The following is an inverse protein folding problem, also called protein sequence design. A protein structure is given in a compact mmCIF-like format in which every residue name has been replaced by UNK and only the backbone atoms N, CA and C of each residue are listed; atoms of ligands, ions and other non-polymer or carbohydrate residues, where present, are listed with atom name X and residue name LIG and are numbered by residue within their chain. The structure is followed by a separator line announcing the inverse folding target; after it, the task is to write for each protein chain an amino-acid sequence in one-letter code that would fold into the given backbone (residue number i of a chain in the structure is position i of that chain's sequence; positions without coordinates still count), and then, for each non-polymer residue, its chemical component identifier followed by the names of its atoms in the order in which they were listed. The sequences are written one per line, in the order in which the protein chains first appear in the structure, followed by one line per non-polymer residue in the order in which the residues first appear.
data_IF_713454731896
#
_entry.id   IF_713454731896
#
_cell.length_a   1.000
_cell.length_b   1.000
_cell.length_c   1.000
_cell.angle_alpha   90.00
_cell.angle_beta   90.00
_cell.angle_gamma   90.00
#
_symmetry.space_group_name_H-M   'P 1'
#
loop_
_entity.id
_entity.type
_entity.pdbx_description
1 polymer ?
#
# COMPACT_ATOMS: atom_id res chain seq x y z
N UNK A 1 -23.93 -12.23 5.35
CA UNK A 1 -22.71 -11.45 5.94
C UNK A 1 -22.46 -10.52 5.09
N UNK A 2 -21.92 -10.44 3.93
CA UNK A 2 -21.47 -9.39 3.11
C UNK A 2 -22.63 -8.88 2.26
N UNK A 3 -23.68 -9.65 2.04
CA UNK A 3 -24.98 -8.47 1.61
C UNK A 3 -25.36 -8.34 2.64
N UNK A 4 -24.92 -7.73 4.12
CA UNK A 4 -25.67 -6.96 5.10
C UNK A 4 -24.29 -5.58 5.23
N UNK A 5 -22.62 -6.02 4.72
CA UNK A 5 -22.26 -5.02 4.49
C UNK A 5 -22.37 -4.07 3.29
N UNK A 6 -23.40 -4.71 2.48
CA UNK A 6 -22.97 -4.33 1.16
C UNK A 6 -24.53 -3.71 1.00
N UNK A 7 -25.46 -3.27 2.09
CA UNK A 7 -26.84 -3.53 2.15
C UNK A 7 -27.00 -1.96 2.28
N UNK A 8 -25.94 -1.09 2.84
CA UNK A 8 -26.27 0.41 3.22
C UNK A 8 -26.16 0.62 1.83
N UNK A 9 -26.71 2.06 1.81
CA UNK A 9 -26.84 3.02 0.34
C UNK A 9 -25.84 3.99 0.81
N UNK A 10 -25.71 4.62 -0.81
CA UNK A 10 -23.88 4.63 -0.97
C UNK A 10 -24.21 6.40 -0.02
N UNK A 11 -25.25 6.93 0.10
CA UNK A 11 -25.41 7.85 0.75
C UNK A 11 -24.66 8.15 2.06
N UNK A 12 -25.09 6.73 2.66
CA UNK A 12 -24.58 6.56 4.19
C UNK A 12 -23.21 6.50 4.56
N UNK A 13 -22.41 6.45 3.17
CA UNK A 13 -20.92 5.88 3.57
C UNK A 13 -20.04 7.10 4.55
N UNK A 14 -20.51 8.41 4.84
CA UNK A 14 -20.12 9.25 5.46
C UNK A 14 -20.41 9.04 6.58
N UNK A 15 -21.90 8.64 6.96
CA UNK A 15 -22.36 8.72 8.43
C UNK A 15 -21.71 7.61 9.13
N UNK A 16 -21.27 8.30 10.45
CA UNK A 16 -20.05 7.86 11.56
C UNK A 16 -20.68 6.49 12.28
N UNK A 17 -20.14 5.21 12.07
CA UNK A 17 -20.93 3.81 12.79
C UNK A 17 -20.23 3.88 14.08
N UNK A 18 -20.85 3.47 14.98
CA UNK A 18 -20.44 3.36 16.77
C UNK A 18 -19.46 2.59 16.59
N UNK A 19 -18.94 2.00 15.72
CA UNK A 19 -18.01 1.11 15.94
C UNK A 19 -16.70 1.51 15.30
N UNK A 20 -16.32 2.79 14.80
CA UNK A 20 -15.52 3.14 14.15
C UNK A 20 -14.54 3.89 14.86
N UNK A 21 -13.41 4.15 14.93
CA UNK A 21 -12.08 4.82 15.37
C UNK A 21 -12.81 5.83 15.62
N UNK A 22 -12.44 6.74 16.56
CA UNK A 22 -12.73 8.31 16.80
C UNK A 22 -12.20 9.31 15.93
N UNK A 23 -11.22 8.66 16.00
CA UNK A 23 -10.31 9.73 15.11
C UNK A 23 -9.77 9.40 13.54
N UNK A 24 -11.31 8.03 13.31
CA UNK A 24 -11.40 7.68 11.72
C UNK A 24 -12.34 9.10 11.37
N UNK A 25 -11.87 9.56 9.93
CA UNK A 25 -12.70 10.19 9.10
C UNK A 25 -12.90 9.83 7.91
N UNK A 26 -14.33 10.18 6.81
CA UNK A 26 -14.03 9.90 6.27
C UNK A 26 -14.02 11.00 5.06
N UNK A 27 -12.90 11.08 3.47
CA UNK A 27 -13.04 12.03 3.33
C UNK A 27 -13.72 12.14 1.74
N UNK A 28 -14.96 12.57 1.54
CA UNK A 28 -15.36 12.40 0.14
C UNK A 28 -14.71 12.76 -0.93
N UNK A 29 -14.28 12.25 -2.23
CA UNK A 29 -13.56 13.33 -3.31
C UNK A 29 -14.63 13.28 -4.38
N UNK A 30 -14.43 14.34 -5.39
CA UNK A 30 -15.86 14.44 -6.11
C UNK A 30 -15.18 13.36 -7.42
N UNK A 31 -13.97 13.34 -8.23
CA UNK A 31 -13.08 12.31 -8.81
C UNK A 31 -11.63 11.96 -8.19
N UNK A 32 -11.09 11.03 -9.24
CA UNK A 32 -10.20 10.53 -8.96
C UNK A 32 -9.19 10.80 -9.56
N UNK A 33 -9.20 12.54 -9.51
CA UNK A 33 -8.12 13.32 -9.69
C UNK A 33 -7.83 14.20 -8.78
N UNK A 34 -8.74 14.35 -8.22
CA UNK A 34 -8.85 14.99 -6.25
C UNK A 34 -8.74 14.37 -5.43
N UNK A 35 -8.75 12.75 -5.56
CA UNK A 35 -8.31 11.72 -5.00
C UNK A 35 -6.88 11.82 -4.69
N UNK A 36 -6.67 11.35 -5.91
CA UNK A 36 -4.69 10.87 -6.25
C UNK A 36 -4.45 12.95 -5.75
N UNK A 37 -4.83 14.00 -5.53
CA UNK A 37 -3.80 14.84 -4.90
C UNK A 37 -3.92 14.89 -3.59
N UNK A 38 -5.19 14.77 -3.14
CA UNK A 38 -5.41 14.73 -1.56
C UNK A 38 -4.62 13.62 -0.68
N UNK A 39 -5.02 12.40 -1.04
CA UNK A 39 -3.86 10.89 -0.83
C UNK A 39 -2.40 11.24 -1.04
N UNK A 40 -1.90 11.95 -2.54
CA UNK A 40 -0.71 12.25 -2.81
C UNK A 40 -0.25 13.42 -1.39
N UNK A 41 -1.43 14.62 -1.32
CA UNK A 41 -1.31 15.40 -0.55
C UNK A 41 -0.49 15.09 1.39
N UNK A 42 -1.65 13.91 1.30
CA UNK A 42 -1.48 13.56 2.84
C UNK A 42 -0.27 12.91 3.01
N UNK A 43 0.19 12.00 2.13
CA UNK A 43 1.62 11.08 2.01
C UNK A 43 2.92 12.20 2.00
N UNK A 44 2.73 13.08 1.49
CA UNK A 44 3.70 14.19 1.41
C UNK A 44 3.77 14.94 3.22
N UNK A 45 2.68 15.24 3.41
CA UNK A 45 2.41 16.09 4.65
C UNK A 45 3.02 15.34 5.77
N UNK A 46 2.75 13.82 5.65
CA UNK A 46 2.98 13.05 6.27
C UNK A 46 4.60 12.65 6.38
N UNK A 47 5.28 12.47 5.67
CA UNK A 47 6.63 12.76 5.15
C UNK A 47 7.34 13.84 5.73
N UNK A 48 6.68 15.05 5.19
CA UNK A 48 7.31 16.15 6.40
C UNK A 48 6.89 16.65 7.39
N UNK A 49 6.15 16.17 8.19
CA UNK A 49 5.60 16.49 9.57
C UNK A 49 6.98 15.31 10.01
N UNK A 50 7.06 14.31 9.74
CA UNK A 50 8.24 12.96 10.35
C UNK A 50 9.31 14.41 10.46
N UNK A 51 9.78 14.73 9.34
CA UNK A 51 10.72 15.56 9.31
C UNK A 51 10.82 16.48 10.03
N UNK A 52 10.00 17.05 10.09
CA UNK A 52 9.91 18.36 10.86
C UNK A 52 10.39 18.13 12.23
N UNK A 53 9.68 16.51 12.76
CA UNK A 53 10.01 16.47 14.12
C UNK A 53 11.58 15.30 14.63
N UNK A 54 12.03 15.54 13.33
CA UNK A 54 13.31 14.94 13.54
C UNK A 54 13.18 13.16 13.74
N UNK A 55 11.85 12.81 13.23
CA UNK A 55 11.18 11.65 13.67
C UNK A 55 11.23 10.54 12.59
N UNK A 56 12.04 8.91 12.32
CA UNK A 56 11.55 8.32 11.39
C UNK A 56 10.46 7.68 11.38
N UNK A 57 10.18 7.76 9.73
CA UNK A 57 8.61 7.55 9.27
C UNK A 57 9.10 5.89 8.27
N UNK A 58 8.35 4.85 9.20
CA UNK A 58 8.21 3.26 8.31
C UNK A 58 6.57 3.67 7.78
N UNK A 59 6.49 3.72 6.05
CA UNK A 59 5.29 3.86 4.88
C UNK A 59 5.10 2.06 4.65
N UNK A 60 3.77 1.71 4.49
CA UNK A 60 3.56 0.61 4.00
C UNK A 60 2.77 1.11 2.59
N UNK A 61 3.20 1.16 1.70
CA UNK A 61 2.84 1.65 0.72
C UNK A 61 2.32 0.53 -0.71
N UNK A 62 1.33 1.06 -1.46
CA UNK A 62 0.28 0.02 -2.05
C UNK A 62 1.09 0.74 -3.69
N UNK A 63 0.61 -0.53 -4.68
CA UNK A 63 1.02 -0.31 -5.62
C UNK A 63 -0.52 0.21 -6.26
N UNK A 64 -1.05 0.83 -6.69
CA UNK A 64 -2.59 1.29 -7.02
C UNK A 64 -3.50 1.75 -5.59
N UNK A 65 -4.25 3.31 -6.19
CA UNK A 65 -3.86 3.82 -7.25
C UNK A 65 -2.71 5.33 -7.47
N UNK A 66 -2.35 4.66 -8.34
CA UNK A 66 -0.71 5.45 -8.75
C UNK A 66 -0.82 6.61 -8.78
N UNK A 67 -1.71 7.90 -9.13
CA UNK A 67 -2.01 9.13 -9.56
C UNK A 67 -1.61 9.86 -7.90
N UNK A 68 -1.29 9.48 -6.86
CA UNK A 68 -1.22 10.05 -5.92
C UNK A 68 0.48 10.44 -5.52
N UNK A 69 1.38 9.18 -6.12
CA UNK A 69 2.46 9.58 -6.32
C UNK A 69 2.86 10.57 -6.93
N UNK A 70 2.46 10.64 -8.06
CA UNK A 70 2.83 12.22 -9.13
C UNK A 70 2.60 13.50 -8.06
N UNK A 71 1.90 13.66 -7.50
CA UNK A 71 1.19 14.56 -6.21
C UNK A 71 2.11 14.75 -4.91
N UNK A 72 1.93 13.29 -4.47
CA UNK A 72 3.28 13.02 -3.73
C UNK A 72 4.80 13.92 -3.85
N UNK A 73 5.26 13.34 -4.65
CA UNK A 73 6.71 13.89 -5.79
C UNK A 73 6.57 15.53 -5.66
N UNK A 74 5.70 16.38 -6.24
CA UNK A 74 5.55 17.18 -6.70
C UNK A 74 5.48 18.20 -5.25
N UNK A 75 4.70 17.77 -4.89
CA UNK A 75 4.45 18.67 -2.88
C UNK A 75 5.99 18.31 -2.41
N UNK A 76 6.52 17.36 -2.23
CA UNK A 76 7.96 17.05 -1.56
C UNK A 76 9.13 17.72 -2.47
N UNK A 77 8.93 18.08 -4.05
CA UNK A 77 10.01 19.17 -4.38
C UNK A 77 9.83 20.80 -3.89
N UNK A 78 8.24 20.75 -4.13
CA UNK A 78 8.16 22.22 -3.71
C UNK A 78 8.22 22.73 -2.35
N UNK A 79 8.74 21.68 -1.56
CA UNK A 79 8.72 21.70 -0.06
C UNK A 79 10.41 21.82 0.12
N UNK A 80 10.84 21.39 -0.57
CA UNK A 80 12.40 20.70 -0.57
C UNK A 80 12.43 19.75 0.67
N UNK A 81 11.78 18.81 0.94
CA UNK A 81 11.85 17.64 1.61
C UNK A 81 12.66 16.78 1.45
N UNK A 82 13.66 16.38 2.12
CA UNK A 82 14.04 15.01 1.79
C UNK A 82 13.20 13.74 2.48
N UNK A 83 13.50 12.96 1.91
CA UNK A 83 13.26 11.31 2.39
C UNK A 83 14.00 10.62 2.65
N UNK A 84 15.50 11.07 3.49
CA UNK A 84 16.03 10.62 4.05
C UNK A 84 16.06 9.32 5.24
N UNK A 85 14.90 10.03 5.92
CA UNK A 85 14.29 9.24 7.14
C UNK A 85 13.05 8.20 6.79
N UNK A 86 12.70 8.22 6.17
CA UNK A 86 11.68 7.25 5.22
C UNK A 86 12.04 5.96 4.95
N UNK A 87 11.45 5.07 5.27
CA UNK A 87 11.54 3.59 4.83
C UNK A 87 10.27 2.69 4.19
N UNK A 88 10.99 2.48 3.30
CA UNK A 88 9.48 2.07 2.70
C UNK A 88 9.25 1.28 2.63
N UNK A 89 8.05 0.17 2.56
CA UNK A 89 7.47 -1.15 2.29
C UNK A 89 6.61 -1.19 1.55
N UNK A 90 7.07 -1.71 0.36
CA UNK A 90 5.75 -2.15 -0.26
C UNK A 90 4.87 -3.47 -0.45
N UNK A 91 3.33 -3.18 0.01
CA UNK A 91 2.64 -4.39 0.35
C UNK A 91 2.88 -5.43 -0.11
N UNK A 92 2.91 -5.99 -1.39
CA UNK A 92 2.60 -6.79 -2.02
C UNK A 92 3.36 -7.03 -2.79
N UNK A 93 3.65 -7.87 -3.98
CA UNK A 93 4.32 -7.97 -5.78
C UNK A 93 3.89 -9.41 -6.37
N UNK A 94 3.92 -9.47 -7.44
CA UNK A 94 3.37 -10.42 -8.26
C UNK A 94 4.31 -11.50 -8.20
N UNK A 95 4.10 -13.01 -7.60
CA UNK A 95 5.16 -13.92 -7.75
C UNK A 95 3.59 -15.14 -7.96
N UNK A 96 5.09 -16.29 -8.20
CA UNK A 96 4.54 -17.45 -8.81
C UNK A 96 4.07 -18.57 -7.30
N UNK A 97 3.66 -19.35 -7.20
CA UNK A 97 3.54 -20.25 -6.11
C UNK A 97 4.15 -20.53 -5.10
N UNK A 98 5.92 -20.51 -5.64
CA UNK A 98 6.91 -20.69 -4.94
C UNK A 98 7.14 -19.28 -4.29
N UNK A 99 6.76 -17.69 -4.55
CA UNK A 99 7.21 -16.47 -3.94
C UNK A 99 8.06 -16.17 -4.98
N UNK A 100 8.40 -16.66 -6.06
CA UNK A 100 9.72 -15.75 -6.61
C UNK A 100 8.77 -14.86 -7.78
N UNK A 101 9.29 -13.64 -7.70
CA UNK A 101 9.12 -12.59 -8.18
C UNK A 101 9.44 -11.90 -9.48
N UNK A 102 8.39 -11.16 -9.98
CA UNK A 102 8.96 -10.85 -11.19
C UNK A 102 10.83 -9.69 -10.88
N UNK A 103 11.06 -10.29 -12.20
CA UNK A 103 12.53 -9.52 -12.58
C UNK A 103 12.00 -7.67 -12.24
N UNK A 104 12.95 -7.08 -11.74
CA UNK A 104 13.15 -5.83 -11.50
C UNK A 104 13.01 -4.63 -12.73
N UNK A 105 13.15 -5.18 -13.72
CA UNK A 105 13.16 -4.46 -15.19
C UNK A 105 11.47 -4.84 -16.05
N UNK A 106 11.57 -6.24 -15.36
CA UNK A 106 9.85 -6.36 -16.08
C UNK A 106 8.68 -4.75 -15.57
N UNK A 107 8.23 -4.31 -16.45
CA UNK A 107 7.30 -3.49 -16.19
C UNK A 107 6.05 -3.69 -15.16
N UNK A 108 5.36 -4.85 -15.25
CA UNK A 108 4.56 -5.67 -14.23
C UNK A 108 4.85 -5.53 -12.67
N UNK A 109 6.52 -5.57 -12.71
CA UNK A 109 6.95 -5.53 -11.02
C UNK A 109 6.26 -4.18 -10.49
N UNK A 110 5.76 -4.30 -9.46
CA UNK A 110 5.66 -3.22 -8.67
C UNK A 110 6.85 -2.72 -8.02
N UNK A 111 8.08 -3.29 -7.98
CA UNK A 111 9.31 -2.73 -7.62
C UNK A 111 9.37 -1.41 -8.90
N UNK A 112 8.94 -2.32 -10.48
CA UNK A 112 9.41 -1.29 -11.46
C UNK A 112 8.29 0.03 -11.27
N UNK A 113 7.02 -0.18 -11.05
CA UNK A 113 6.46 0.77 -11.02
C UNK A 113 6.34 1.79 -9.45
N UNK A 114 6.83 1.88 -8.76
CA UNK A 114 7.27 2.01 -7.37
C UNK A 114 8.93 2.95 -7.98
N UNK A 115 9.65 2.58 -8.66
CA UNK A 115 10.88 3.24 -8.92
C UNK A 115 10.53 3.92 -9.88
N UNK A 116 9.64 4.17 -10.92
CA UNK A 116 9.26 5.21 -11.84
C UNK A 116 8.37 6.33 -11.22
N UNK A 117 7.50 5.65 -10.34
CA UNK A 117 6.30 6.94 -10.22
C UNK A 117 6.65 7.86 -8.87
N UNK A 118 7.27 7.04 -7.69
CA UNK A 118 7.97 8.19 -6.36
C UNK A 118 9.54 7.95 -6.38
N UNK A 119 10.42 6.82 -6.25
CA UNK A 119 11.21 6.86 -5.95
C UNK A 119 12.42 8.00 -6.72
N UNK A 120 12.28 7.49 -8.30
CA UNK A 120 13.51 7.74 -9.16
C UNK A 120 12.87 9.29 -9.45
N UNK A 121 11.84 9.77 -9.66
CA UNK A 121 10.98 11.18 -9.65
C UNK A 121 12.10 12.15 -8.32
N UNK A 122 11.39 11.42 -7.03
CA UNK A 122 12.19 12.74 -6.11
C UNK A 122 13.99 13.13 -6.42
N UNK A 123 14.73 11.80 -7.08
CA UNK A 123 15.91 12.81 -7.63
C UNK A 123 16.90 13.03 -5.93
N UNK A 124 17.14 13.79 -5.70
CA UNK A 124 18.43 13.57 -5.04
C UNK A 124 17.54 13.62 -3.18
N UNK A 125 16.09 13.86 -3.54
CA UNK A 125 15.54 13.96 -2.16
C UNK A 125 14.63 12.70 -1.90
N UNK A 126 15.21 11.69 -2.40
CA UNK A 126 14.43 10.32 -2.41
C UNK A 126 14.85 9.62 -1.49
N UNK A 127 13.91 8.39 -0.94
CA UNK A 127 14.10 7.21 -0.06
C UNK A 127 15.57 6.87 -0.62
N UNK A 128 16.97 6.60 0.49
CA UNK A 128 18.07 5.50 0.15
C UNK A 128 17.74 4.57 -0.22
N UNK A 129 18.12 3.87 -1.10
CA UNK A 129 17.91 2.20 -1.98
C UNK A 129 17.79 1.15 -0.30
N UNK A 130 18.72 1.33 0.59
CA UNK A 130 18.60 0.74 1.37
C UNK A 130 17.41 0.38 2.41
N UNK A 131 16.76 2.03 2.41
CA UNK A 131 15.56 1.62 3.00
C UNK A 131 13.94 1.70 2.41
N UNK A 132 14.37 0.94 0.99
CA UNK A 132 13.26 0.70 0.01
C UNK A 132 13.65 -1.13 -0.05
N UNK A 133 11.98 -0.85 0.86
CA UNK A 133 11.73 -2.47 1.27
C UNK A 133 10.64 -3.24 -0.49
N UNK A 134 10.41 -4.24 -1.33
CA UNK A 134 10.16 -4.33 -1.73
C UNK A 134 9.58 -6.14 -1.27
N UNK A 135 8.49 -6.51 -1.77
CA UNK A 135 7.54 -7.42 -1.41
C UNK A 135 8.17 -8.91 -1.79
N UNK A 136 9.63 -9.16 -1.90
CA UNK A 136 10.27 -10.01 -2.62
C UNK A 136 10.31 -11.34 -1.49
N UNK A 137 10.64 -12.58 -2.20
CA UNK A 137 10.53 -13.92 -1.55
C UNK A 137 11.49 -14.10 -0.17
N UNK A 138 12.69 -13.47 -0.36
CA UNK A 138 13.76 -13.18 0.44
C UNK A 138 13.75 -12.02 1.76
N UNK A 139 12.79 -11.12 0.91
CA UNK A 139 12.91 -9.44 1.45
C UNK A 139 11.35 -9.63 2.72
N UNK A 140 10.28 -10.07 2.09
CA UNK A 140 9.19 -9.97 2.83
C UNK A 140 9.27 -10.29 4.08
N UNK A 141 9.87 -11.97 4.72
CA UNK A 141 9.81 -12.49 5.56
C UNK A 141 10.45 -11.57 7.08
N UNK A 142 11.36 -10.52 6.45
CA UNK A 142 12.07 -9.93 6.92
C UNK A 142 11.06 -8.44 7.69
N UNK A 143 10.41 -8.39 7.32
CA UNK A 143 9.03 -6.59 7.31
C UNK A 143 9.08 -7.00 8.57
N UNK A 144 8.58 -7.84 9.10
CA UNK A 144 8.06 -7.78 10.72
C UNK A 144 8.75 -7.07 11.97
N UNK A 145 10.25 -8.24 11.61
CA UNK A 145 11.26 -7.51 12.67
C UNK A 145 12.11 -5.92 12.04
N UNK A 146 11.93 -5.55 10.87
CA UNK A 146 12.59 -4.64 10.34
C UNK A 146 11.50 -3.81 11.01
N UNK A 147 9.84 -3.39 10.87
CA UNK A 147 9.51 -2.33 10.98
C UNK A 147 8.89 -2.79 12.94
N UNK A 148 9.24 -3.42 13.51
CA UNK A 148 9.58 -3.63 15.11
C UNK A 148 10.44 -2.42 15.60
N UNK A 149 12.10 -3.32 14.60
CA UNK A 149 13.13 -2.02 15.13
C UNK A 149 13.03 -0.82 14.90
N UNK A 150 12.26 -0.21 13.82
CA UNK A 150 11.89 1.06 13.37
C UNK A 150 11.18 1.45 14.58
N UNK A 151 9.97 0.84 14.85
CA UNK A 151 9.25 1.47 15.92
C UNK A 151 9.98 1.54 17.47
N UNK A 152 10.59 0.50 17.50
CA UNK A 152 11.38 0.59 18.88
C UNK A 152 11.93 1.87 19.03
N UNK A 153 12.71 2.41 17.95
CA UNK A 153 13.54 3.60 17.45
C UNK A 153 12.64 5.20 17.89
N UNK A 154 11.10 4.92 18.07
CA UNK A 154 10.46 5.32 17.91
C UNK A 154 9.74 6.11 16.44
N UNK A 155 10.39 5.37 15.40
CA UNK A 155 9.43 5.12 14.45
C UNK A 155 8.22 5.79 14.27
N UNK A 156 7.26 6.32 13.32
CA UNK A 156 5.97 6.25 13.18
C UNK A 156 5.50 5.68 12.08
N UNK A 157 4.66 4.43 12.29
CA UNK A 157 4.21 3.99 10.96
C UNK A 157 2.69 4.22 10.68
N UNK A 158 2.57 4.45 9.24
CA UNK A 158 2.15 4.71 8.31
C UNK A 158 1.22 3.86 7.23
N UNK A 159 0.05 3.53 7.26
CA UNK A 159 -0.18 2.38 5.97
C UNK A 159 -1.13 2.94 5.19
N UNK A 160 -0.46 3.31 4.14
CA UNK A 160 -1.75 3.55 2.83
C UNK A 160 -1.96 2.62 2.43
N UNK A 161 -3.63 1.81 2.08
CA UNK A 161 -4.05 1.24 1.60
C UNK A 161 -5.27 0.93 0.83
N UNK A 162 -5.71 0.41 -0.28
CA UNK A 162 -6.88 0.50 -1.13
C UNK A 162 -7.69 -0.77 -0.74
N UNK A 163 -9.10 -0.55 -0.82
CA UNK A 163 -9.82 -1.70 -0.06
C UNK A 163 -10.58 -2.53 -1.92
N UNK A 164 -9.89 -3.61 -1.94
CA UNK A 164 -10.63 -4.05 -3.59
C UNK A 164 -11.86 -5.09 -3.47
N UNK A 165 -12.36 -5.36 -4.43
CA UNK A 165 -13.77 -5.65 -4.58
C UNK A 165 -13.84 -6.76 -3.83
N UNK A 166 -12.92 -7.90 -3.83
CA UNK A 166 -13.29 -8.84 -2.99
C UNK A 166 -12.95 -8.69 -1.21
N UNK A 167 -12.99 -7.43 -0.58
CA UNK A 167 -12.28 -6.42 0.78
C UNK A 167 -11.03 -7.34 1.01
N UNK A 168 -10.00 -7.35 -0.13
CA UNK A 168 -8.69 -7.52 0.15
C UNK A 168 -7.95 -6.40 0.54
N UNK A 169 -6.99 -6.71 1.11
CA UNK A 169 -5.85 -5.47 1.55
C UNK A 169 -4.97 -5.87 0.51
N UNK A 170 -4.43 -4.99 -0.54
CA UNK A 170 -3.09 -5.85 -1.10
C UNK A 170 -3.45 -7.09 -1.49
N UNK A 171 -2.60 -7.87 -1.61
CA UNK A 171 -2.83 -9.59 -2.05
C UNK A 171 -3.19 -10.36 -0.86
N UNK A 172 -3.68 -9.34 0.39
CA UNK A 172 -4.13 -10.25 1.32
C UNK A 172 -5.62 -10.57 0.97
N UNK A 173 -6.02 -12.02 0.51
CA UNK A 173 -7.34 -12.69 0.50
C UNK A 173 -8.25 -12.71 1.95
N UNK A 174 -9.31 -12.06 2.09
CA UNK A 174 -10.13 -12.93 3.19
C UNK A 174 -10.37 -14.58 3.01
N UNK A 175 -10.25 -15.18 2.51
CA UNK A 175 -10.15 -16.57 2.11
C UNK A 175 -9.25 -17.27 2.47
N UNK A 176 -8.07 -16.78 2.61
CA UNK A 176 -6.92 -16.97 3.71
C UNK A 176 -7.32 -17.70 4.94
N UNK A 177 -8.23 -16.87 5.34
CA UNK A 177 -8.64 -17.08 6.65
C UNK A 177 -9.06 -18.67 7.03
N UNK A 178 -9.36 -19.08 6.41
CA UNK A 178 -9.80 -20.95 5.97
C UNK A 178 -9.16 -21.96 6.05
N UNK A 179 -7.60 -21.10 5.88
CA UNK A 179 -5.98 -21.96 6.01
C UNK A 179 -5.58 -21.85 7.59
N UNK A 180 -6.51 -21.48 8.77
CA UNK A 180 -6.08 -21.38 10.00
C UNK A 180 -7.32 -21.74 10.78
N UNK A 181 -7.13 -22.41 12.07
CA UNK A 181 -8.11 -22.92 12.87
C UNK A 181 -8.82 -22.03 13.89
N UNK A 182 -8.57 -20.63 13.69
CA UNK A 182 -8.89 -19.60 14.42
C UNK A 182 -8.89 -18.13 13.83
N UNK A 183 -10.08 -16.90 13.97
CA UNK A 183 -9.44 -15.65 13.93
C UNK A 183 -8.71 -15.76 14.38
N UNK A 184 -7.83 -15.55 15.43
CA UNK A 184 -6.83 -15.00 16.39
C UNK A 184 -4.95 -15.86 15.76
N UNK A 185 -5.51 -16.74 15.56
CA UNK A 185 -4.32 -17.46 14.34
C UNK A 185 -4.62 -16.80 13.53
N UNK A 186 -5.14 -16.41 12.28
CA UNK A 186 -4.99 -15.75 11.13
C UNK A 186 -4.38 -14.37 11.32
N UNK A 187 -5.00 -13.61 12.50
CA UNK A 187 -4.34 -11.61 12.49
C UNK A 187 -3.15 -11.98 13.04
N UNK A 188 -2.30 -13.06 13.49
CA UNK A 188 -1.25 -12.94 14.12
C UNK A 188 -0.19 -13.39 12.81
N UNK A 189 -0.52 -13.75 11.89
CA UNK A 189 0.19 -14.15 10.59
C UNK A 189 0.75 -11.93 9.78
N UNK A 190 1.46 -12.39 9.49
CA UNK A 190 2.40 -11.00 9.06
C UNK A 190 2.56 -10.94 7.56
N UNK A 191 2.83 -12.02 6.56
CA UNK A 191 2.62 -12.23 5.71
C UNK A 191 2.57 -13.88 4.51
N UNK A 192 2.58 -13.82 3.70
CA UNK A 192 2.10 -14.93 2.82
C UNK A 192 2.96 -14.55 1.21
N UNK A 193 3.89 -16.05 1.58
CA UNK A 193 4.24 -16.15 0.16
C UNK A 193 3.29 -17.57 -1.23
N UNK A 194 3.11 -16.79 -2.31
CA UNK A 194 2.53 -17.43 -3.64
C UNK A 194 1.29 -17.50 -3.38
N UNK A 195 0.96 -16.26 -3.10
CA UNK A 195 -0.34 -16.18 -2.31
C UNK A 195 -1.60 -16.33 -3.46
N UNK A 196 -2.12 -17.24 -3.23
CA UNK A 196 -3.57 -17.60 -4.27
C UNK A 196 -4.45 -16.82 -4.35
N UNK A 197 -4.49 -15.10 -5.02
CA UNK A 197 -5.38 -14.67 -4.94
C UNK A 197 -7.02 -14.83 -5.98
N UNK A 198 -8.10 -14.61 -5.61
CA UNK A 198 -9.29 -14.66 -6.00
C UNK A 198 -9.13 -14.12 -7.51
N UNK A 199 -9.79 -14.96 -8.34
CA UNK A 199 -10.48 -14.79 -9.99
C UNK A 199 -10.53 -13.13 -9.93
N UNK A 200 -10.87 -12.40 -8.82
CA UNK A 200 -11.78 -10.95 -9.33
C UNK A 200 -10.91 -10.02 -8.71
N UNK A 201 -9.63 -10.42 -8.00
CA UNK A 201 -8.41 -9.76 -7.67
C UNK A 201 -7.89 -9.67 -8.85
N UNK A 202 -7.13 -11.05 -9.87
CA UNK A 202 -6.87 -10.95 -10.68
C UNK A 202 -7.68 -10.09 -11.97
N UNK A 203 -8.93 -10.02 -11.71
CA UNK A 203 -9.87 -9.26 -13.29
C UNK A 203 -9.77 -7.96 -12.34
N UNK A 204 -9.80 -7.13 -11.60
CA UNK A 204 -9.77 -5.96 -11.09
C UNK A 204 -8.63 -5.31 -11.63
N UNK A 205 -7.21 -6.54 -11.70
CA UNK A 205 -5.75 -5.94 -11.52
C UNK A 205 -6.02 -5.79 -13.33
N UNK A 206 -6.30 -6.94 -13.85
CA UNK A 206 -6.49 -6.53 -15.34
C UNK A 206 -7.41 -5.47 -15.88
N UNK A 207 -8.22 -4.85 -15.23
CA UNK A 207 -9.10 -3.69 -15.53
C UNK A 207 -7.88 -2.47 -15.21
N UNK A 208 -7.24 -2.21 -13.97
CA UNK A 208 -7.25 -0.85 -13.53
C UNK A 208 -5.78 -0.80 -14.27
N UNK A 209 -4.73 -1.81 -13.57
CA UNK A 209 -3.71 -1.92 -14.12
C UNK A 209 -2.66 -2.52 -15.41
N UNK A 210 -3.26 -3.25 -16.46
CA UNK A 210 -3.62 -3.73 -17.46
C UNK A 210 -3.65 -2.80 -18.36
N UNK A 211 -5.11 -2.03 -18.36
CA UNK A 211 -5.68 -1.31 -19.33
C UNK A 211 -6.68 -2.79 -20.18
N UNK A 212 -7.35 -3.50 -18.94
CA UNK A 212 -8.14 -4.45 -19.60
C UNK A 212 -7.65 -5.59 -20.10
N UNK A 213 -5.72 -5.89 -20.45
CA UNK A 213 -4.98 -6.88 -20.75
C UNK A 213 -4.95 -8.07 -20.04
N UNK A 214 -5.85 -8.65 -19.33
CA UNK A 214 -5.90 -10.00 -18.55
C UNK A 214 -4.28 -10.94 -18.76
N UNK A 215 -4.26 -10.76 -19.96
CA UNK A 215 -2.86 -11.82 -20.55
C UNK A 215 -1.27 -10.91 -20.15
N UNK A 216 -1.59 -9.86 -19.81
CA UNK A 216 -0.64 -9.45 -19.08
C UNK A 216 -0.45 -9.81 -17.47
N UNK A 217 -1.32 -9.77 -16.89
CA UNK A 217 -1.58 -10.44 -15.48
C UNK A 217 -0.53 -11.57 -15.22
N UNK A 218 0.20 -11.64 -14.27
CA UNK A 218 1.50 -12.66 -13.96
C UNK A 218 0.66 -13.50 -13.05
#
# INVERSE_FOLDING_TARGET
KIDACCSNPPESITERQDFWNKDFEVVPCENVYDFDMILGHEIALEIKNCADEGRKLAMILPVGPMGMYKWAVFFLKAWNVSCKHVYGFNMDEWSDAEGNTLDTSNKGAFQYAMEHALYGPLAELTVPVEQRNFATRSNLPTYPEKIAALKAQGAKLVTVFGIGRMMHIAFWEPHFAADYTSADEWKKQCYRLGAKLHPLTIEQNAITSFKSRTTLVP
#
